data_IF_390237089761
#
_entry.id   IF_390237089761
#
_cell.length_a   1.000
_cell.length_b   1.000
_cell.length_c   1.000
_cell.angle_alpha   90.00
_cell.angle_beta   90.00
_cell.angle_gamma   90.00
#
_symmetry.space_group_name_H-M   'P 1'
#
loop_
_entity.id
_entity.type
_entity.pdbx_description
1 polymer ?
#
# COMPACT_ATOMS: atom_id res chain seq x y z
N UNK A 1 6.00 12.65 -7.31
CA UNK A 1 5.80 11.21 -7.23
C UNK A 1 4.50 10.98 -8.10
N UNK A 2 4.74 10.08 -9.45
CA UNK A 2 3.60 9.45 -9.87
C UNK A 2 3.26 8.48 -9.86
N UNK A 3 2.29 8.09 -9.92
CA UNK A 3 1.60 6.64 -9.31
C UNK A 3 1.64 6.27 -10.62
N UNK A 4 2.19 5.34 -11.07
CA UNK A 4 2.73 4.11 -12.54
C UNK A 4 1.45 3.09 -11.98
N UNK A 5 0.10 3.74 -13.00
CA UNK A 5 -0.66 2.43 -12.90
C UNK A 5 -0.55 1.57 -14.19
N UNK A 6 -0.20 0.02 -13.96
CA UNK A 6 0.17 -0.68 -14.39
C UNK A 6 -1.02 -1.66 -14.19
N UNK A 7 -2.06 -1.77 -15.59
CA UNK A 7 -3.58 -2.47 -15.74
C UNK A 7 -3.26 -3.88 -15.41
N UNK A 8 -3.60 -4.71 -13.62
CA UNK A 8 -3.26 -5.74 -13.65
C UNK A 8 -4.65 -6.68 -14.24
N UNK A 9 -4.54 -7.18 -15.34
CA UNK A 9 -5.21 -7.54 -16.45
C UNK A 9 -6.10 -8.94 -14.76
N UNK A 10 -7.59 -8.90 -15.24
CA UNK A 10 -8.57 -9.72 -14.54
C UNK A 10 -8.89 -9.24 -13.38
N UNK A 11 -10.63 -8.81 -13.26
CA UNK A 11 -11.16 -8.79 -11.86
C UNK A 11 -12.53 -8.27 -12.10
N UNK A 12 -12.75 -7.50 -13.49
CA UNK A 12 -13.55 -6.08 -13.62
C UNK A 12 -14.95 -6.96 -13.15
N UNK A 13 -15.34 -8.08 -13.60
CA UNK A 13 -17.24 -8.58 -14.13
C UNK A 13 -17.20 -9.01 -12.85
N UNK A 14 -16.18 -9.91 -11.99
CA UNK A 14 -16.99 -10.91 -10.88
C UNK A 14 -17.14 -10.37 -10.02
N UNK A 15 -16.36 -8.64 -9.97
CA UNK A 15 -16.43 -8.21 -8.94
C UNK A 15 -17.66 -6.76 -8.61
N UNK A 16 -18.11 -6.63 -9.80
CA UNK A 16 -19.55 -5.72 -10.25
C UNK A 16 -21.16 -6.46 -9.28
N UNK A 17 -21.07 -7.91 -9.54
CA UNK A 17 -21.68 -9.14 -9.52
C UNK A 17 -21.69 -8.98 -7.55
N UNK A 18 -20.77 -9.28 -7.27
CA UNK A 18 -20.12 -9.39 -5.84
C UNK A 18 -20.64 -8.52 -5.28
N UNK A 19 -20.85 -7.19 -5.51
CA UNK A 19 -21.26 -5.86 -4.64
C UNK A 19 -22.83 -5.66 -4.94
N UNK A 20 -23.00 -5.96 -6.57
CA UNK A 20 -24.63 -6.17 -6.52
C UNK A 20 -25.37 -7.29 -5.54
N UNK A 21 -24.79 -8.18 -4.95
CA UNK A 21 -25.78 -8.98 -4.66
C UNK A 21 -25.42 -8.98 -2.69
N UNK A 22 -24.98 -7.73 -2.47
CA UNK A 22 -24.30 -7.05 -1.31
C UNK A 22 -25.62 -5.86 -1.27
N UNK A 23 -26.29 -5.70 -2.35
CA UNK A 23 -26.87 -4.39 -2.48
C UNK A 23 -26.15 -3.00 -2.40
N UNK A 24 -24.61 -3.12 -3.01
CA UNK A 24 -23.80 -1.99 -3.25
C UNK A 24 -23.54 -2.07 -5.01
N UNK A 25 -23.58 -0.59 -5.31
CA UNK A 25 -23.21 -0.21 -6.73
C UNK A 25 -21.87 -0.26 -6.53
N UNK A 26 -21.41 -1.06 -8.18
CA UNK A 26 -19.79 -0.50 -8.45
C UNK A 26 -20.42 0.77 -9.05
N UNK A 27 -20.12 1.97 -8.66
CA UNK A 27 -20.58 3.49 -9.24
C UNK A 27 -19.26 3.74 -10.12
N UNK A 28 -19.10 4.54 -11.08
CA UNK A 28 -17.97 5.11 -11.68
C UNK A 28 -17.24 5.43 -10.54
N UNK A 29 -17.28 6.03 -9.76
CA UNK A 29 -15.62 6.76 -8.78
C UNK A 29 -14.96 5.48 -7.78
N UNK A 30 -16.31 4.62 -7.35
CA UNK A 30 -16.29 3.56 -7.06
C UNK A 30 -15.06 2.60 -7.63
N UNK A 31 -15.41 2.35 -9.31
CA UNK A 31 -14.53 1.57 -10.11
C UNK A 31 -13.44 2.48 -10.35
N UNK A 32 -12.91 3.41 -10.48
CA UNK A 32 -12.05 4.38 -10.93
C UNK A 32 -10.75 4.10 -9.67
N UNK A 33 -11.61 4.30 -8.61
CA UNK A 33 -10.77 4.26 -6.83
C UNK A 33 -9.99 2.84 -6.89
N UNK A 34 -10.72 1.83 -6.95
CA UNK A 34 -10.27 0.55 -6.91
C UNK A 34 -9.14 0.02 -8.41
N UNK A 35 -9.09 0.32 -9.66
CA UNK A 35 -8.82 0.07 -10.31
C UNK A 35 -7.20 0.89 -10.38
N UNK A 36 -7.36 2.39 -9.63
CA UNK A 36 -6.24 3.06 -9.18
C UNK A 36 -5.56 2.11 -8.31
N UNK A 37 -6.05 1.65 -7.48
CA UNK A 37 -5.44 1.21 -5.73
C UNK A 37 -4.90 -0.16 -6.23
N UNK A 38 -5.33 -1.21 -7.16
CA UNK A 38 -5.26 -2.53 -7.50
C UNK A 38 -4.13 -2.27 -8.65
N UNK A 39 -3.91 -0.73 -9.66
CA UNK A 39 -3.03 -0.86 -10.26
C UNK A 39 -1.62 -0.48 -9.80
N UNK A 40 -1.34 -0.53 -8.29
CA UNK A 40 -0.18 0.20 -7.93
C UNK A 40 0.48 -0.71 -6.72
N UNK A 41 1.62 -1.30 -7.02
CA UNK A 41 2.32 -1.43 -5.98
C UNK A 41 2.88 -0.65 -4.57
N UNK A 42 2.38 0.68 -4.58
CA UNK A 42 3.00 1.79 -3.89
C UNK A 42 1.72 1.93 -2.68
N UNK A 43 1.08 1.39 -2.20
CA UNK A 43 0.08 1.69 -1.44
C UNK A 43 -0.53 3.19 -0.66
N UNK A 44 -0.69 3.62 -1.88
CA UNK A 44 -0.92 4.98 -1.65
C UNK A 44 -2.44 5.51 -0.70
N UNK A 45 -1.88 6.59 -0.01
CA UNK A 45 -2.70 7.02 0.88
C UNK A 45 -3.97 7.68 0.00
N UNK A 46 -5.11 8.02 1.10
CA UNK A 46 -6.58 8.80 0.40
C UNK A 46 -6.21 9.75 -0.04
N UNK A 47 -5.52 11.14 -0.31
CA UNK A 47 -4.75 11.94 -0.67
C UNK A 47 -4.01 11.62 -2.18
N UNK A 48 -3.21 10.68 -2.11
CA UNK A 48 -2.75 10.35 -3.68
C UNK A 48 -3.54 9.59 -4.65
N UNK A 49 -4.59 8.91 -3.80
CA UNK A 49 -5.32 8.57 -4.64
C UNK A 49 -6.57 9.73 -5.40
N UNK A 50 -6.77 10.86 -4.29
CA UNK A 50 -7.72 11.30 -4.84
C UNK A 50 -7.54 12.31 -5.64
N UNK A 51 -5.50 13.03 -5.83
CA UNK A 51 -4.96 13.66 -7.10
C UNK A 51 -5.20 12.93 -8.39
N UNK A 52 -5.16 11.43 -8.11
CA UNK A 52 -4.90 10.75 -9.57
C UNK A 52 -6.63 10.97 -10.19
N UNK A 53 -7.85 10.11 -8.79
CA UNK A 53 -9.08 10.29 -9.25
C UNK A 53 -9.87 11.67 -9.74
N UNK A 54 -9.12 12.56 -9.52
CA UNK A 54 -9.87 13.99 -9.76
C UNK A 54 -8.87 14.79 -10.91
N UNK A 55 -7.99 13.91 -11.62
CA UNK A 55 -7.83 14.11 -13.00
C UNK A 55 -8.88 13.50 -14.26
N UNK A 56 -9.65 12.14 -13.89
CA UNK A 56 -10.74 11.94 -14.47
C UNK A 56 -12.30 12.54 -14.07
N UNK A 57 -12.25 12.54 -12.84
CA UNK A 57 -13.62 12.99 -11.82
C UNK A 57 -13.14 14.56 -11.35
N UNK A 58 -13.45 15.55 -12.12
CA UNK A 58 -12.40 16.76 -11.47
C UNK A 58 -13.70 17.79 -10.40
N UNK A 59 -15.15 16.65 -10.69
CA UNK A 59 -16.06 17.50 -9.02
C UNK A 59 -15.61 16.61 -8.16
N UNK A 60 -15.05 15.19 -8.09
CA UNK A 60 -14.81 14.28 -7.41
C UNK A 60 -14.47 15.05 -5.46
N UNK A 61 -14.57 14.79 -4.39
CA UNK A 61 -14.53 15.62 -3.36
C UNK A 61 -13.14 14.58 -2.70
N UNK A 62 -12.73 14.95 -1.83
CA UNK A 62 -11.44 14.22 -1.22
C UNK A 62 -12.33 13.29 -0.14
N UNK A 63 -13.39 13.99 -0.04
CA UNK A 63 -14.19 12.88 1.61
C UNK A 63 -15.17 11.94 0.45
N UNK A 64 -15.22 12.00 -0.68
CA UNK A 64 -15.87 11.21 -1.35
C UNK A 64 -14.90 9.87 -1.41
N UNK A 65 -13.57 10.31 -2.19
CA UNK A 65 -12.52 9.30 -2.58
C UNK A 65 -12.29 8.41 -0.97
N UNK A 66 -12.01 9.34 0.39
CA UNK A 66 -11.74 8.78 1.65
C UNK A 66 -13.10 7.91 2.07
N UNK A 67 -14.61 7.79 1.60
CA UNK A 67 -15.31 6.93 2.01
C UNK A 67 -15.53 6.27 1.48
N UNK A 68 -15.44 6.14 -0.18
CA UNK A 68 -15.60 4.74 -1.02
C UNK A 68 -14.29 4.22 -0.80
N UNK A 69 -12.74 4.32 -0.49
CA UNK A 69 -11.53 3.71 0.01
C UNK A 69 -11.95 2.74 1.04
N UNK A 70 -12.30 3.10 2.15
CA UNK A 70 -12.98 2.74 3.31
C UNK A 70 -14.13 1.89 3.12
N UNK A 71 -15.46 1.96 2.36
CA UNK A 71 -16.35 1.35 1.91
C UNK A 71 -15.78 -0.31 1.31
N UNK A 72 -14.78 0.37 0.36
CA UNK A 72 -14.29 -1.16 -0.57
C UNK A 72 -13.02 -1.81 0.45
N UNK A 73 -12.58 -1.14 1.32
CA UNK A 73 -11.50 -1.95 2.79
C UNK A 73 -12.34 -2.87 3.50
N UNK A 74 -13.41 -2.48 3.61
CA UNK A 74 -14.66 -2.90 4.47
C UNK A 74 -15.40 -4.39 3.62
N UNK A 75 -15.28 -4.04 2.32
CA UNK A 75 -16.25 -5.45 1.63
C UNK A 75 -14.83 -5.98 1.17
N UNK A 76 -13.81 -5.42 1.82
CA UNK A 76 -12.69 -6.79 1.33
C UNK A 76 -11.66 -6.68 0.10
N UNK A 77 -12.19 -5.69 -0.35
CA UNK A 77 -11.73 -5.43 -1.87
C UNK A 77 -10.17 -4.63 -1.92
N UNK A 78 -9.75 -3.94 -1.38
CA UNK A 78 -8.54 -3.41 -0.70
C UNK A 78 -8.46 -3.81 0.68
N UNK A 79 -7.43 -3.58 0.69
CA UNK A 79 -6.38 -3.56 2.48
C UNK A 79 -6.36 -2.19 2.73
N UNK A 80 -6.95 -1.95 4.43
CA UNK A 80 -6.53 -0.99 4.72
C UNK A 80 -5.41 -1.06 5.97
N UNK A 81 -4.13 -0.12 6.28
CA UNK A 81 -2.93 -0.37 6.91
C UNK A 81 -2.57 1.17 7.79
N UNK A 82 -3.03 1.41 9.04
CA UNK A 82 -2.07 2.60 8.82
C UNK A 82 -0.80 2.30 9.68
N UNK A 83 -0.05 3.36 9.10
CA UNK A 83 1.47 3.19 9.39
C UNK A 83 1.72 4.59 10.10
N UNK A 84 2.89 4.97 10.23
CA UNK A 84 3.71 6.43 10.77
C UNK A 84 3.16 7.60 9.98
N UNK A 85 3.16 7.40 8.46
CA UNK A 85 2.34 8.48 7.60
C UNK A 85 1.58 8.49 7.39
N UNK A 86 0.23 7.88 8.38
CA UNK A 86 -1.27 7.49 8.32
C UNK A 86 -1.88 6.80 7.49
N UNK A 87 -2.71 6.77 7.33
CA UNK A 87 -4.10 5.59 6.61
C UNK A 87 -3.30 5.10 5.12
N UNK A 88 -3.09 3.84 4.80
CA UNK A 88 -2.50 3.25 3.19
C UNK A 88 -3.45 2.71 2.48
N UNK A 89 -3.73 2.37 1.44
CA UNK A 89 -4.53 1.25 1.02
C UNK A 89 -3.74 0.44 0.22
N UNK A 90 -3.94 -0.76 -0.03
CA UNK A 90 -3.52 -1.69 -0.55
C UNK A 90 -4.15 -2.48 -1.60
N UNK A 91 -4.07 -2.71 -2.77
CA UNK A 91 -4.91 -3.59 -3.94
C UNK A 91 -4.40 -5.03 -3.81
N UNK A 92 -3.29 -5.12 -3.24
CA UNK A 92 -3.65 -6.98 -3.06
C UNK A 92 -3.93 -7.20 -1.74
N UNK A 93 -5.16 -7.89 -2.07
CA UNK A 93 -5.72 -8.47 -0.62
C UNK A 93 -5.45 -10.50 -0.48
N UNK A 94 -4.33 -10.68 -1.27
CA UNK A 94 -3.93 -12.22 -0.91
C UNK A 94 -2.77 -12.08 0.23
N UNK A 95 -2.65 -13.30 1.45
CA UNK A 95 -1.98 -12.91 2.29
C UNK A 95 -0.07 -12.31 1.64
N UNK A 96 0.07 -11.45 2.25
CA UNK A 96 1.06 -11.28 1.94
C UNK A 96 2.16 -10.56 3.29
N UNK A 97 3.24 -10.65 3.78
CA UNK A 97 3.94 -9.36 4.30
C UNK A 97 4.32 -7.78 3.76
N UNK A 98 4.79 -7.03 4.64
CA UNK A 98 5.25 -5.87 4.89
C UNK A 98 6.60 -5.60 4.43
N UNK A 99 7.36 -4.46 3.87
CA UNK A 99 8.75 -3.91 4.13
C UNK A 99 8.37 -2.66 4.19
N UNK A 100 8.35 -1.93 5.05
CA UNK A 100 8.89 -0.31 4.74
C UNK A 100 9.90 0.25 5.39
N UNK A 101 10.26 1.04 4.15
CA UNK A 101 11.65 1.87 3.90
C UNK A 101 11.56 2.96 4.95
N UNK A 102 12.68 2.52 5.68
CA UNK A 102 12.80 4.26 7.12
C UNK A 102 13.24 5.35 6.60
N UNK A 103 14.15 5.26 5.22
CA UNK A 103 14.13 6.49 4.65
C UNK A 103 13.41 7.20 3.69
N UNK A 104 12.63 6.73 3.09
CA UNK A 104 11.49 7.07 2.12
C UNK A 104 10.10 6.67 2.63
N UNK A 105 9.52 6.36 3.55
CA UNK A 105 8.62 5.70 4.38
C UNK A 105 7.58 4.97 2.41
N UNK A 106 8.84 4.09 1.78
CA UNK A 106 8.01 3.60 0.76
C UNK A 106 7.59 2.17 1.25
N UNK A 107 6.41 1.28 1.28
CA UNK A 107 6.09 0.62 1.21
C UNK A 107 6.29 -0.37 0.04
N UNK A 108 6.41 -1.61 0.57
CA UNK A 108 6.77 -3.08 -0.18
C UNK A 108 5.90 -3.98 0.17
N UNK A 109 5.32 -4.92 -0.92
CA UNK A 109 4.71 -6.28 -0.69
C UNK A 109 6.23 -6.98 -0.64
N UNK A 110 6.04 -8.21 0.64
CA UNK A 110 6.86 -8.73 0.13
C UNK A 110 5.92 -10.35 0.59
N UNK A 111 6.33 -11.57 -0.18
CA UNK A 111 6.02 -12.81 -0.16
C UNK A 111 6.37 -13.05 1.11
N UNK A 112 5.17 -14.11 1.67
CA UNK A 112 5.34 -14.71 3.12
C UNK A 112 6.31 -15.14 3.07
N UNK A 113 7.16 -14.90 4.15
CA UNK A 113 9.08 -15.20 4.31
C UNK A 113 8.72 -16.63 5.30
N UNK A 114 7.07 -17.34 5.20
CA UNK A 114 7.33 -18.78 6.06
C UNK A 114 7.87 -18.79 7.31
N UNK A 115 7.88 -16.98 8.23
CA UNK A 115 7.85 -16.87 9.24
C UNK A 115 6.99 -17.80 10.29
N UNK A 116 7.16 -18.53 11.07
CA UNK A 116 6.21 -19.19 11.94
C UNK A 116 5.18 -18.59 12.24
N UNK A 117 3.56 -18.92 11.31
CA UNK A 117 2.60 -17.83 11.93
C UNK A 117 2.15 -18.58 13.27
N UNK A 118 2.00 -17.67 14.26
CA UNK A 118 1.31 -18.14 15.06
C UNK A 118 -0.12 -18.72 15.03
N UNK A 119 -0.55 -20.25 15.27
CA UNK A 119 -1.63 -20.70 15.33
C UNK A 119 -2.44 -19.97 16.29
N UNK A 120 -3.34 -19.96 15.36
CA UNK A 120 -4.99 -18.93 15.52
C UNK A 120 -5.49 -19.53 16.84
N UNK A 121 -4.93 -20.39 17.27
CA UNK A 121 -5.40 -21.52 18.68
C UNK A 121 -4.02 -20.95 19.70
N UNK A 122 -3.18 -20.36 19.31
CA UNK A 122 -2.22 -20.58 20.42
C UNK A 122 -2.28 -19.31 21.53
N UNK A 123 -2.71 -19.65 22.26
CA UNK A 123 -2.91 -18.46 23.82
C UNK A 123 -1.23 -17.41 23.97
N UNK A 124 -1.36 -16.17 23.19
CA UNK A 124 -0.40 -15.12 23.39
C UNK A 124 -0.14 -15.10 25.21
N UNK A 125 -1.46 -15.11 25.62
CA UNK A 125 -1.63 -15.14 26.72
C UNK A 125 -2.62 -15.94 27.67
N UNK A 126 -3.03 -16.19 28.60
CA UNK A 126 -4.26 -16.94 29.01
C UNK A 126 -5.21 -15.91 28.68
N UNK A 127 -6.85 -16.74 28.39
CA UNK A 127 -7.72 -15.72 27.96
C UNK A 127 -7.90 -14.74 27.11
N UNK A 128 -6.94 -14.91 26.01
CA UNK A 128 -6.27 -14.07 24.80
C UNK A 128 -7.11 -15.50 23.40
N UNK A 129 -8.00 -14.53 22.63
CA UNK A 129 -8.51 -15.31 21.29
C UNK A 129 -7.54 -14.78 19.93
N UNK A 130 -6.48 -15.12 19.49
CA UNK A 130 -5.61 -14.54 18.54
C UNK A 130 -6.53 -14.84 17.31
N UNK A 131 -7.04 -13.66 16.88
CA UNK A 131 -7.66 -13.83 15.47
C UNK A 131 -7.27 -13.33 14.24
N UNK A 132 -5.93 -13.07 14.31
CA UNK A 132 -4.83 -13.22 13.41
C UNK A 132 -3.27 -12.40 13.86
N UNK A 133 -2.20 -12.31 12.98
CA UNK A 133 -1.29 -11.97 13.04
C UNK A 133 -0.47 -11.02 11.64
N UNK A 134 0.18 -9.75 11.91
CA UNK A 134 0.62 -8.98 10.88
C UNK A 134 2.56 -9.40 11.39
N UNK A 135 3.37 -9.75 10.17
CA UNK A 135 4.52 -9.43 10.14
C UNK A 135 4.98 -8.03 9.22
N UNK A 136 5.93 -7.32 10.24
CA UNK A 136 5.98 -6.29 9.03
C UNK A 136 7.69 -6.01 9.50
N UNK A 137 8.34 -5.42 7.82
CA UNK A 137 9.99 -5.32 7.68
C UNK A 137 10.28 -4.17 8.11
N UNK A 138 11.09 -3.78 8.65
CA UNK A 138 11.66 -2.30 8.60
C UNK A 138 13.12 -2.31 8.14
N UNK A 139 13.47 -1.42 7.16
CA UNK A 139 15.29 -1.24 7.13
C UNK A 139 15.14 0.08 5.54
N UNK A 140 16.33 0.06 4.98
CA UNK A 140 16.31 0.55 3.55
C UNK A 140 15.87 0.00 2.71
N UNK A 141 15.47 0.41 1.52
CA UNK A 141 15.31 -0.20 0.28
C UNK A 141 15.95 -0.24 -1.20
N UNK A 142 16.77 -0.80 -1.45
CA UNK A 142 17.74 -0.92 -2.36
C UNK A 142 18.35 0.54 -2.78
N UNK A 143 16.78 1.76 -3.47
CA UNK A 143 17.20 2.89 -3.73
C UNK A 143 17.92 3.76 -3.26
N UNK A 144 17.27 3.41 -1.87
CA UNK A 144 18.24 4.78 -0.42
C UNK A 144 19.29 4.18 0.03
N UNK A 145 19.82 2.43 -0.04
CA UNK A 145 20.62 1.93 -0.14
C UNK A 145 21.90 2.59 -0.90
N UNK A 146 21.76 2.47 -2.15
CA UNK A 146 22.37 2.97 -3.26
C UNK A 146 22.52 4.50 -3.35
N UNK A 147 21.39 5.12 -2.82
CA UNK A 147 21.44 6.80 -2.77
C UNK A 147 22.92 7.11 -1.81
N UNK A 148 22.55 6.60 -0.56
CA UNK A 148 23.56 6.97 0.53
C UNK A 148 25.16 6.47 -0.07
N UNK A 149 25.04 5.42 -0.62
CA UNK A 149 26.94 5.31 -1.17
C UNK A 149 26.52 6.49 -2.40
N UNK A 150 26.22 6.95 -3.27
CA UNK A 150 26.64 7.90 -3.61
C UNK A 150 26.87 8.98 -3.63
N UNK A 151 26.23 9.60 -2.27
CA UNK A 151 26.64 10.53 -1.62
C UNK A 151 28.09 10.70 -0.35
N UNK A 152 28.14 9.48 -0.06
CA UNK A 152 29.18 9.23 0.57
C UNK A 152 30.51 8.93 -0.11
N UNK A 153 30.80 8.96 -1.27
CA UNK A 153 31.54 8.87 -2.49
C UNK A 153 31.67 10.33 -3.48
N UNK A 154 30.40 11.11 -3.16
CA UNK A 154 30.70 12.44 -3.87
C UNK A 154 31.60 13.45 -2.26
N UNK A 155 31.02 13.12 -1.26
CA UNK A 155 31.58 13.57 0.08
C UNK A 155 33.35 13.04 0.22
N UNK A 156 33.66 11.77 -0.11
CA UNK A 156 35.01 12.13 -0.29
C UNK A 156 35.68 12.07 -1.42
N UNK A 157 35.01 12.60 -2.76
CA UNK A 157 36.00 13.01 -3.73
C UNK A 157 36.26 14.48 -3.44
N UNK A 158 35.55 15.07 -2.67
CA UNK A 158 35.30 16.78 -2.34
C UNK A 158 36.12 16.96 -1.42
N UNK A 159 36.94 15.78 -0.57
CA UNK A 159 37.43 16.18 0.40
C UNK A 159 39.32 14.97 0.38
N UNK A 160 39.76 15.36 -1.56
CA UNK A 160 41.23 15.27 -1.50
C UNK A 160 41.72 16.38 -1.07
N UNK A 161 42.84 16.70 -0.63
CA UNK A 161 43.49 17.97 -0.45
C UNK A 161 44.63 17.92 -1.54
N UNK A 162 44.35 18.87 -2.73
CA UNK A 162 45.19 19.25 -3.09
C UNK A 162 46.54 19.38 -2.41
N UNK A 163 47.60 18.42 -3.33
CA UNK A 163 48.57 18.72 -2.38
C UNK A 163 50.00 19.71 -3.34
N UNK A 164 50.84 20.33 -2.34
CA UNK A 164 51.36 21.16 -2.79
C UNK A 164 52.67 20.40 -3.37
#
# INVERSE_FOLDING_TARGET
MQLRIIPKKGGSVIQADALRARGKRLTRPRRLILDLVRGTDAHPSAALVYREVRRHLPRVSLATVYRNLRMLAAEGWLSERADAGGTRFDGNTDPHDHFTCVACGRIYDVPPLGVRRVPSRTAVRPGFEVHGQRIEFYGRCDACRRGSTRDRRRSYARAKPQGH
#
